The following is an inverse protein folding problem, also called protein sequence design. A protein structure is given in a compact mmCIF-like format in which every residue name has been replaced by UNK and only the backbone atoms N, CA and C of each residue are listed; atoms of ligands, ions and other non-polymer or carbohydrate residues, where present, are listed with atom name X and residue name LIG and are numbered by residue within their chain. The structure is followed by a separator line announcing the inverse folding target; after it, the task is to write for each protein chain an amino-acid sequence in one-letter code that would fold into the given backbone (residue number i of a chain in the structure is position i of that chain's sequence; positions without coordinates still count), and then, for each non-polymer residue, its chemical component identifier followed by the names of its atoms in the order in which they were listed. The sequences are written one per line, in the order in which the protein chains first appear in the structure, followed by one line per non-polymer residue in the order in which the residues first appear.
data_IF_476035136696
#
_entry.id   IF_476035136696
#
_cell.length_a   1.000
_cell.length_b   1.000
_cell.length_c   1.000
_cell.angle_alpha   90.00
_cell.angle_beta   90.00
_cell.angle_gamma   90.00
#
_symmetry.space_group_name_H-M   'P 1'
#
loop_
_entity.id
_entity.type
_entity.pdbx_description
1 polymer ?
#
# COMPACT_ATOMS: atom_id res chain seq x y z
N UNK A 1 6.74 12.09 21.92
CA UNK A 1 6.01 12.05 20.85
C UNK A 1 5.89 11.01 20.46
N UNK A 2 4.43 10.52 20.84
CA UNK A 2 4.48 9.28 19.59
C UNK A 2 3.85 9.48 18.31
N UNK A 3 4.71 9.29 17.13
CA UNK A 3 4.07 9.66 15.91
C UNK A 3 2.76 8.21 15.81
N UNK A 4 1.79 9.11 15.06
CA UNK A 4 0.51 7.77 13.96
C UNK A 4 1.52 7.44 12.73
N UNK A 5 1.27 6.34 12.88
CA UNK A 5 1.59 5.55 11.71
C UNK A 5 0.53 5.15 11.19
N UNK A 6 0.12 5.17 9.91
CA UNK A 6 -0.81 4.61 9.28
C UNK A 6 -0.24 3.56 7.91
N UNK A 7 -1.27 2.68 8.20
CA UNK A 7 -0.82 1.32 7.76
C UNK A 7 -2.17 0.94 7.26
N UNK A 8 -1.99 0.61 5.80
CA UNK A 8 -3.16 0.12 4.91
C UNK A 8 -2.58 -0.99 4.05
N UNK A 9 -3.28 -2.23 4.70
CA UNK A 9 -3.30 -3.28 3.53
C UNK A 9 -4.39 -3.39 2.47
N UNK A 10 -3.74 -3.70 1.22
CA UNK A 10 -4.25 -3.95 0.07
C UNK A 10 -4.52 -5.51 -0.50
N UNK A 11 -5.55 -6.22 -0.44
CA UNK A 11 -6.22 -7.70 -0.56
C UNK A 11 -6.65 -7.83 -1.82
N UNK A 12 -6.87 -9.23 -1.79
CA UNK A 12 -7.69 -9.66 -3.41
C UNK A 12 -7.51 -11.06 -4.06
N UNK A 13 -7.72 -11.61 -4.25
CA UNK A 13 -7.39 -12.62 -5.88
C UNK A 13 -6.45 -12.33 -6.39
N UNK A 14 -5.46 -13.91 -7.13
CA UNK A 14 -4.72 -13.65 -7.93
C UNK A 14 -4.59 -12.82 -9.16
N UNK A 15 -3.95 -11.95 -9.71
CA UNK A 15 -4.62 -11.48 -11.27
C UNK A 15 -4.79 -10.24 -10.53
N UNK A 16 -5.77 -10.16 -9.75
CA UNK A 16 -6.04 -8.73 -9.84
C UNK A 16 -5.68 -7.10 -9.30
N UNK A 17 -4.20 -7.18 -9.90
CA UNK A 17 -3.71 -6.29 -9.96
C UNK A 17 -3.36 -5.22 -8.60
N UNK A 18 -3.06 -6.13 -7.29
CA UNK A 18 -2.64 -5.79 -6.33
C UNK A 18 -1.38 -4.47 -6.42
N UNK A 19 -0.50 -5.27 -6.48
CA UNK A 19 0.65 -5.03 -6.07
C UNK A 19 0.13 -3.92 -7.24
N UNK A 20 0.37 -3.62 -8.58
CA UNK A 20 0.28 -2.62 -9.28
C UNK A 20 -0.87 -1.08 -8.21
N UNK A 21 -1.62 -1.61 -7.91
CA UNK A 21 -2.60 -0.50 -7.22
C UNK A 21 -1.71 -0.06 -6.13
N UNK A 22 -1.42 -0.65 -5.20
CA UNK A 22 -0.66 -0.69 -4.26
C UNK A 22 0.21 0.45 -4.15
N UNK A 23 1.32 -0.17 -5.21
CA UNK A 23 2.66 0.76 -5.94
C UNK A 23 2.25 2.42 -5.87
N UNK A 24 1.31 2.31 -6.94
CA UNK A 24 0.70 3.42 -7.16
C UNK A 24 -0.09 4.43 -6.77
N UNK A 25 -1.08 3.83 -5.60
CA UNK A 25 -1.17 4.57 -4.28
C UNK A 25 -0.17 4.91 -3.49
N UNK A 26 0.59 4.14 -3.12
CA UNK A 26 1.55 4.22 -2.61
C UNK A 26 2.30 5.90 -3.24
N UNK A 27 3.02 5.71 -4.45
CA UNK A 27 3.35 6.75 -5.43
C UNK A 27 2.15 8.16 -4.63
N UNK A 28 1.53 8.43 -4.97
CA UNK A 28 0.33 9.09 -5.18
C UNK A 28 0.36 9.97 -3.74
N UNK A 29 0.02 8.94 -2.81
CA UNK A 29 -0.50 9.36 -1.66
C UNK A 29 1.16 9.94 -0.67
N UNK A 30 2.21 9.53 -0.74
CA UNK A 30 3.52 9.67 -0.42
C UNK A 30 3.95 8.45 0.86
N UNK A 31 3.04 7.05 0.48
CA UNK A 31 3.21 5.98 1.44
C UNK A 31 4.33 5.33 1.23
N UNK A 32 5.10 4.82 2.25
CA UNK A 32 6.18 3.47 1.53
C UNK A 32 5.73 2.45 1.02
N UNK A 33 5.53 1.85 0.25
CA UNK A 33 5.23 0.94 -0.69
C UNK A 33 6.07 -0.61 0.10
N UNK A 34 4.92 -1.60 0.97
CA UNK A 34 5.63 -2.65 1.47
C UNK A 34 4.57 -3.65 0.68
N UNK A 35 5.91 -4.49 0.07
CA UNK A 35 5.20 -6.09 -0.37
C UNK A 35 6.62 -7.15 0.29
N UNK A 36 5.88 -8.48 0.53
CA UNK A 36 6.57 -9.52 1.15
C UNK A 36 6.66 -10.97 0.07
#
# INVERSE_FOLDING_TARGET
MVKELWVVAIDGPAGAGKSTVSREVAKRLGFTYLDT
#
